data_IF_198549748572
#
_entry.id   IF_198549748572
#
_cell.length_a   1.000
_cell.length_b   1.000
_cell.length_c   1.000
_cell.angle_alpha   90.00
_cell.angle_beta   90.00
_cell.angle_gamma   90.00
#
_symmetry.space_group_name_H-M   'P 1'
#
loop_
_entity.id
_entity.type
_entity.pdbx_description
1 polymer ?
#
# COMPACT_ATOMS: atom_id res chain seq x y z
N UNK A 1 8.73 -4.02 -28.58
CA UNK A 1 9.76 -2.98 -27.90
C UNK A 1 11.34 -3.63 -27.57
N UNK A 2 12.42 -2.96 -27.79
CA UNK A 2 13.72 -3.96 -27.76
C UNK A 2 14.43 -3.01 -27.18
N UNK A 3 14.92 -3.13 -25.72
CA UNK A 3 15.56 -2.38 -25.02
C UNK A 3 17.35 -3.07 -24.55
N UNK A 4 18.00 -2.19 -25.25
CA UNK A 4 19.47 -2.63 -24.65
C UNK A 4 20.14 -1.75 -23.98
N UNK A 5 20.96 -2.23 -22.84
CA UNK A 5 21.59 -1.47 -22.19
C UNK A 5 23.37 -2.08 -21.99
N UNK A 6 23.97 -1.09 -21.85
CA UNK A 6 25.58 -1.93 -21.27
C UNK A 6 25.25 -1.97 -19.78
N UNK A 7 24.70 -1.32 -18.58
CA UNK A 7 24.25 -1.86 -17.49
C UNK A 7 23.01 -2.00 -17.23
N UNK A 8 23.36 -3.91 -16.91
CA UNK A 8 22.01 -4.53 -17.16
C UNK A 8 21.35 -4.89 -15.43
N UNK A 9 21.98 -3.62 -14.76
CA UNK A 9 21.44 -3.06 -13.44
C UNK A 9 20.22 -2.06 -13.70
N UNK A 10 20.45 -1.45 -14.45
CA UNK A 10 19.25 -0.21 -15.19
C UNK A 10 18.38 -0.74 -15.47
N UNK A 11 18.13 -1.91 -16.56
CA UNK A 11 17.06 -2.47 -17.30
C UNK A 11 15.96 -2.13 -17.07
N UNK A 12 15.82 -2.96 -15.80
CA UNK A 12 14.03 -3.07 -15.03
C UNK A 12 14.09 -1.40 -14.84
N UNK A 13 14.86 -0.53 -14.65
CA UNK A 13 14.86 0.84 -13.96
C UNK A 13 14.39 1.39 -15.17
N UNK A 14 14.92 0.85 -16.54
CA UNK A 14 14.27 1.80 -18.09
C UNK A 14 13.11 1.52 -18.04
N UNK A 15 12.32 0.17 -18.16
CA UNK A 15 11.83 -0.38 -18.47
C UNK A 15 10.19 0.17 -17.73
N UNK A 16 10.53 0.51 -16.24
CA UNK A 16 9.86 0.97 -15.54
C UNK A 16 9.12 2.35 -16.41
N UNK A 17 10.37 3.39 -16.36
CA UNK A 17 10.24 4.72 -16.78
C UNK A 17 9.40 4.84 -18.64
N UNK A 18 9.86 3.86 -19.08
CA UNK A 18 8.36 3.53 -20.33
C UNK A 18 7.60 3.18 -20.36
N UNK A 19 7.02 2.09 -19.02
CA UNK A 19 5.89 1.60 -18.84
C UNK A 19 4.70 3.09 -18.57
N UNK A 20 5.75 4.10 -18.47
CA UNK A 20 4.56 5.30 -17.84
C UNK A 20 3.66 5.83 -19.31
N UNK A 21 4.67 5.10 -20.43
CA UNK A 21 4.06 6.11 -21.46
C UNK A 21 3.02 4.54 -22.44
N UNK A 22 1.40 5.28 -23.03
CA UNK A 22 0.63 4.50 -23.75
C UNK A 22 1.75 3.79 -24.71
N UNK A 23 2.13 4.82 -25.72
CA UNK A 23 3.09 4.54 -27.01
C UNK A 23 4.42 4.84 -26.75
N UNK A 24 4.81 3.64 -26.89
CA UNK A 24 6.37 2.64 -26.74
C UNK A 24 7.16 3.35 -28.23
N UNK A 25 8.39 3.63 -28.12
CA UNK A 25 9.55 3.20 -28.82
C UNK A 25 9.37 2.04 -29.44
N UNK A 26 9.92 1.41 -30.68
CA UNK A 26 10.61 0.23 -31.17
C UNK A 26 11.73 -0.04 -29.95
N UNK A 27 12.82 0.94 -30.87
CA UNK A 27 13.73 0.53 -30.11
C UNK A 27 14.61 1.55 -28.86
N UNK A 28 15.37 1.17 -28.14
CA UNK A 28 15.79 2.08 -26.88
C UNK A 28 17.61 1.04 -26.97
N UNK A 29 18.81 2.04 -27.41
CA UNK A 29 19.58 1.65 -26.98
C UNK A 29 20.11 2.54 -25.61
N UNK A 30 20.75 2.09 -24.50
CA UNK A 30 21.24 3.30 -23.52
C UNK A 30 23.16 2.64 -23.39
N UNK A 31 23.53 3.47 -22.91
CA UNK A 31 25.15 3.51 -23.38
C UNK A 31 25.61 4.39 -21.35
N UNK A 32 25.84 3.88 -20.29
CA UNK A 32 25.89 4.35 -19.25
C UNK A 32 27.52 4.44 -18.47
N UNK A 33 28.09 5.58 -18.32
CA UNK A 33 29.29 5.85 -17.73
C UNK A 33 29.29 6.37 -16.47
N UNK A 34 30.35 6.17 -15.70
CA UNK A 34 30.55 6.94 -14.54
C UNK A 34 32.19 7.27 -14.41
N UNK A 35 32.21 8.82 -14.38
CA UNK A 35 33.92 9.07 -14.88
C UNK A 35 34.01 10.77 -14.24
N UNK A 36 34.79 10.70 -13.13
CA UNK A 36 35.24 12.14 -12.55
C UNK A 36 34.29 13.08 -12.20
N UNK A 37 33.27 12.02 -11.54
CA UNK A 37 32.01 12.62 -10.59
C UNK A 37 31.07 12.24 -11.85
N UNK A 38 30.68 12.77 -12.99
CA UNK A 38 29.70 12.79 -13.86
C UNK A 38 28.94 11.81 -14.16
N UNK A 39 28.12 11.24 -14.21
CA UNK A 39 27.18 10.68 -14.67
C UNK A 39 26.70 10.39 -16.07
N UNK A 40 27.22 9.96 -17.31
CA UNK A 40 26.78 9.96 -18.42
C UNK A 40 25.75 9.15 -18.69
N UNK A 41 24.76 9.45 -19.67
CA UNK A 41 23.85 8.42 -19.96
C UNK A 41 23.36 8.63 -21.42
N UNK A 42 23.74 7.76 -22.28
CA UNK A 42 23.69 7.88 -24.14
C UNK A 42 22.33 7.32 -24.17
N UNK A 43 21.52 7.92 -25.16
CA UNK A 43 20.34 6.90 -25.18
C UNK A 43 20.14 6.96 -27.54
N UNK A 44 19.81 6.03 -27.78
CA UNK A 44 19.69 6.49 -28.93
C UNK A 44 17.99 5.60 -28.89
N UNK A 45 17.16 5.97 -29.11
CA UNK A 45 15.74 6.03 -29.51
C UNK A 45 14.57 6.00 -30.87
N UNK A 46 14.45 4.65 -30.86
CA UNK A 46 13.96 5.05 -33.05
C UNK A 46 15.03 5.80 -33.87
N UNK A 47 16.61 5.74 -33.67
CA UNK A 47 17.62 5.86 -34.16
C UNK A 47 17.63 7.60 -33.88
N UNK A 48 17.86 8.59 -33.11
CA UNK A 48 17.44 9.27 -32.56
C UNK A 48 18.53 9.00 -31.37
N UNK A 49 19.65 9.95 -31.24
CA UNK A 49 20.71 10.09 -30.09
C UNK A 49 20.59 11.40 -29.13
N UNK A 50 20.55 11.11 -27.78
CA UNK A 50 20.78 11.38 -26.82
C UNK A 50 21.72 11.61 -26.07
N UNK A 51 22.29 12.32 -25.78
CA UNK A 51 23.68 12.89 -24.50
C UNK A 51 23.11 13.52 -23.35
N UNK A 52 23.65 12.92 -22.16
CA UNK A 52 23.19 13.71 -20.62
C UNK A 52 24.61 13.01 -19.92
N UNK A 53 24.56 14.77 -19.27
CA UNK A 53 25.63 14.87 -18.06
C UNK A 53 25.68 15.23 -16.83
N UNK A 54 25.24 14.24 -15.88
CA UNK A 54 24.42 14.57 -14.19
C UNK A 54 25.62 14.68 -13.21
N UNK A 55 25.46 15.61 -12.52
CA UNK A 55 26.34 15.60 -11.26
C UNK A 55 26.25 15.67 -10.39
N UNK A 56 26.37 14.61 -9.32
CA UNK A 56 25.80 13.92 -7.75
C UNK A 56 26.95 14.03 -6.82
N UNK A 57 27.24 14.19 -5.54
CA UNK A 57 27.87 13.91 -4.63
C UNK A 57 27.58 12.26 -4.18
N UNK A 58 28.91 11.86 -5.01
CA UNK A 58 28.76 10.33 -4.17
C UNK A 58 29.85 10.14 -2.56
N UNK A 59 29.08 9.50 -2.08
CA UNK A 59 29.39 9.56 -0.64
C UNK A 59 29.56 8.01 -0.18
N UNK A 60 29.01 7.16 -0.63
CA UNK A 60 28.86 5.56 -0.56
C UNK A 60 28.35 4.87 -1.72
N UNK A 61 28.43 3.33 -2.12
CA UNK A 61 28.14 2.75 -2.96
C UNK A 61 26.65 3.03 -2.95
N UNK A 62 25.77 3.01 -2.04
CA UNK A 62 24.30 3.28 -2.08
C UNK A 62 23.71 4.55 -2.57
N UNK A 63 24.86 5.45 -2.34
CA UNK A 63 24.14 7.12 -3.08
C UNK A 63 24.36 6.85 -4.42
N UNK A 64 26.01 6.42 -4.88
CA UNK A 64 25.88 6.03 -5.98
C UNK A 64 24.85 5.08 -6.73
N UNK A 65 24.85 3.76 -6.21
CA UNK A 65 23.23 3.25 -7.18
C UNK A 65 22.08 3.74 -7.20
N UNK A 66 21.30 4.71 -6.15
CA UNK A 66 20.78 5.30 -5.86
C UNK A 66 20.57 6.96 -7.27
N UNK A 67 21.63 7.53 -7.23
CA UNK A 67 22.12 8.59 -8.08
C UNK A 67 21.70 7.85 -9.76
N UNK A 68 22.79 7.05 -9.79
CA UNK A 68 22.68 5.90 -10.92
C UNK A 68 21.33 5.70 -11.65
N UNK A 69 20.31 5.28 -10.78
CA UNK A 69 19.21 4.45 -11.04
C UNK A 69 18.23 6.04 -11.57
N UNK A 70 18.16 7.60 -10.64
CA UNK A 70 17.70 8.62 -10.56
C UNK A 70 17.69 9.04 -12.07
N UNK A 71 19.37 9.01 -12.41
CA UNK A 71 19.71 9.74 -13.38
C UNK A 71 19.18 9.48 -14.76
N UNK A 72 19.55 8.13 -15.42
CA UNK A 72 18.91 7.04 -15.97
C UNK A 72 17.72 7.33 -16.24
N UNK A 73 16.91 7.18 -15.31
CA UNK A 73 15.19 7.65 -15.42
C UNK A 73 14.87 8.63 -15.82
N UNK A 74 15.00 10.20 -15.12
CA UNK A 74 14.98 11.36 -15.26
C UNK A 74 15.14 11.40 -16.87
N UNK A 75 16.18 11.22 -17.37
CA UNK A 75 16.93 11.51 -18.57
C UNK A 75 15.67 10.70 -19.96
N UNK A 76 15.74 9.40 -19.43
CA UNK A 76 14.68 8.70 -20.27
C UNK A 76 13.14 9.30 -20.26
N UNK A 77 12.67 9.42 -18.91
CA UNK A 77 11.14 10.41 -18.96
C UNK A 77 11.47 11.52 -19.99
N UNK A 78 12.44 12.38 -19.60
CA UNK A 78 12.45 13.84 -20.59
C UNK A 78 12.11 13.52 -21.87
N UNK A 79 13.07 12.59 -22.55
CA UNK A 79 13.11 12.54 -23.81
C UNK A 79 11.49 11.87 -24.16
N UNK A 80 10.66 10.96 -23.47
CA UNK A 80 9.84 10.35 -24.25
C UNK A 80 8.70 11.20 -23.69
N UNK A 81 8.67 11.99 -22.88
CA UNK A 81 7.77 13.32 -22.32
C UNK A 81 7.58 14.48 -23.59
N UNK A 82 8.62 14.29 -24.10
CA UNK A 82 8.95 15.62 -25.17
C UNK A 82 8.22 14.74 -26.45
N UNK A 83 9.08 13.72 -26.52
CA UNK A 83 8.67 12.61 -27.90
C UNK A 83 7.11 12.82 -27.71
N UNK A 84 6.15 12.61 -26.78
CA UNK A 84 4.75 12.13 -26.94
C UNK A 84 3.82 13.08 -26.71
N UNK A 85 4.34 14.52 -25.92
CA UNK A 85 4.00 15.18 -25.52
C UNK A 85 2.79 15.23 -24.37
N UNK A 86 3.74 14.08 -23.50
CA UNK A 86 2.45 13.51 -22.45
C UNK A 86 3.56 13.87 -21.09
N UNK A 87 2.76 14.51 -20.45
CA UNK A 87 3.49 14.64 -18.76
C UNK A 87 2.58 13.98 -17.78
N UNK A 88 3.33 13.01 -16.95
CA UNK A 88 3.27 11.93 -15.71
C UNK A 88 2.71 12.97 -14.41
N UNK A 89 1.74 13.20 -13.64
CA UNK A 89 1.59 13.61 -12.39
C UNK A 89 2.66 13.46 -11.42
N UNK A 90 3.31 12.28 -11.69
CA UNK A 90 4.82 11.79 -10.44
C UNK A 90 5.99 12.12 -11.41
N UNK A 91 6.02 12.64 -12.67
CA UNK A 91 7.23 12.60 -13.55
C UNK A 91 7.86 11.42 -13.63
N UNK A 92 9.44 11.66 -13.60
CA UNK A 92 9.96 10.63 -13.57
C UNK A 92 10.32 9.91 -12.32
N UNK A 93 9.63 10.01 -11.34
CA UNK A 93 9.85 9.58 -9.78
C UNK A 93 8.34 8.20 -10.34
N UNK A 94 8.98 7.32 -9.84
CA UNK A 94 9.03 5.91 -10.47
C UNK A 94 8.32 4.89 -8.95
N UNK A 95 9.04 5.56 -8.20
CA UNK A 95 9.30 4.95 -6.33
C UNK A 95 7.61 4.53 -6.03
N UNK A 96 7.92 3.62 -5.04
CA UNK A 96 6.60 3.38 -4.30
C UNK A 96 6.03 4.37 -3.29
N UNK A 97 7.28 5.34 -2.75
CA UNK A 97 6.64 5.88 -1.10
C UNK A 97 7.36 7.58 -1.42
N UNK A 98 6.77 7.93 -2.62
CA UNK A 98 7.11 9.51 -2.40
C UNK A 98 7.84 10.34 -1.13
N UNK A 99 6.88 10.22 0.18
CA UNK A 99 6.66 10.52 1.19
C UNK A 99 8.20 10.05 2.06
N UNK A 100 8.35 8.67 2.06
CA UNK A 100 9.32 7.93 2.51
C UNK A 100 10.61 8.87 1.81
N UNK A 101 10.72 9.44 0.68
CA UNK A 101 11.57 9.69 -0.38
C UNK A 101 11.91 11.17 0.34
N UNK A 102 10.67 11.67 0.38
CA UNK A 102 10.66 13.19 1.29
C UNK A 102 11.61 13.58 2.80
N UNK A 103 10.68 12.11 3.56
CA UNK A 103 11.42 12.46 4.69
C UNK A 103 13.32 11.99 4.79
N UNK A 104 13.43 10.92 3.70
CA UNK A 104 15.20 10.87 3.76
C UNK A 104 15.88 11.97 3.10
N UNK A 105 15.34 13.07 2.30
CA UNK A 105 16.29 14.24 1.99
C UNK A 105 15.94 15.29 3.41
N UNK A 106 14.45 15.50 3.76
CA UNK A 106 14.96 16.31 4.94
C UNK A 106 15.97 15.76 6.14
N UNK A 107 16.03 14.40 6.25
CA UNK A 107 16.77 13.83 7.38
C UNK A 107 17.95 14.25 6.75
N UNK A 108 18.73 14.25 5.57
CA UNK A 108 19.78 14.20 5.12
C UNK A 108 20.02 16.11 4.97
N UNK A 109 19.37 16.49 5.85
CA UNK A 109 19.20 18.02 5.14
C UNK A 109 19.56 18.68 3.87
N UNK A 110 18.86 17.73 2.90
CA UNK A 110 18.40 18.18 1.57
C UNK A 110 16.89 19.03 1.56
N UNK A 111 16.66 19.25 0.20
CA UNK A 111 14.82 19.56 -0.15
C UNK A 111 14.19 18.73 -0.96
N UNK A 112 13.19 18.01 -0.69
CA UNK A 112 12.71 17.01 -1.19
C UNK A 112 11.78 17.91 -1.89
N UNK A 113 11.58 19.09 -1.79
CA UNK A 113 10.87 19.66 -2.78
C UNK A 113 11.13 20.22 -4.15
N UNK A 114 12.45 20.89 -4.10
CA UNK A 114 13.80 20.99 -5.28
C UNK A 114 13.89 19.66 -6.33
N UNK A 115 13.60 18.53 -5.28
CA UNK A 115 14.19 17.05 -5.69
C UNK A 115 13.01 16.71 -6.41
N UNK A 116 11.91 17.12 -6.30
CA UNK A 116 10.43 16.56 -6.31
C UNK A 116 10.37 17.69 -8.21
N UNK A 117 10.82 18.60 -7.82
CA UNK A 117 10.52 19.63 -9.34
C UNK A 117 11.66 19.07 -10.10
N UNK A 118 13.07 18.93 -9.92
CA UNK A 118 13.80 18.00 -10.78
C UNK A 118 13.79 17.07 -11.44
N UNK A 119 12.33 16.18 -10.44
CA UNK A 119 11.97 15.00 -11.76
C UNK A 119 10.90 15.33 -12.38
N UNK A 120 10.26 16.45 -12.61
CA UNK A 120 8.96 16.85 -13.30
C UNK A 120 7.46 16.49 -12.59
N UNK A 121 7.80 16.30 -10.96
CA UNK A 121 6.57 15.80 -9.95
C UNK A 121 5.87 17.47 -9.88
N UNK A 122 4.42 17.21 -10.28
CA UNK A 122 3.66 18.47 -10.62
C UNK A 122 3.43 18.88 -9.36
N UNK A 123 2.71 20.80 -9.20
CA UNK A 123 3.06 21.13 -7.88
C UNK A 123 1.69 20.58 -6.64
N UNK A 124 1.19 19.77 -7.74
CA UNK A 124 -0.40 19.11 -6.73
C UNK A 124 0.36 17.90 -5.56
N UNK A 125 0.86 17.43 -6.48
CA UNK A 125 1.53 15.93 -5.72
C UNK A 125 2.95 16.59 -4.86
N UNK A 126 3.50 17.66 -5.29
CA UNK A 126 4.12 18.19 -3.96
C UNK A 126 3.39 18.97 -2.85
N UNK A 127 2.27 19.36 -3.43
CA UNK A 127 1.31 19.65 -1.73
C UNK A 127 0.59 18.48 -1.64
N UNK A 128 0.61 17.86 -2.04
CA UNK A 128 0.05 16.33 -1.29
C UNK A 128 0.77 15.86 -0.48
N UNK A 129 1.99 16.06 -0.70
CA UNK A 129 2.96 15.27 0.13
C UNK A 129 3.21 16.18 1.14
N UNK A 130 3.26 17.74 1.05
CA UNK A 130 3.62 18.20 2.33
C UNK A 130 2.69 18.43 3.32
N UNK A 131 1.20 18.22 2.77
CA UNK A 131 0.47 17.95 3.65
C UNK A 131 0.06 16.38 4.26
N UNK A 132 0.82 15.82 4.09
CA UNK A 132 0.87 14.55 4.44
C UNK A 132 1.92 14.72 6.08
N UNK A 133 2.87 15.38 5.26
CA UNK A 133 4.27 15.28 5.90
C UNK A 133 3.69 16.35 7.11
N UNK A 134 2.55 17.14 7.64
CA UNK A 134 2.43 18.17 8.17
C UNK A 134 1.28 17.45 9.09
N UNK A 135 0.77 16.49 8.62
CA UNK A 135 -0.38 15.46 9.27
C UNK A 135 0.40 14.59 10.21
N UNK A 136 1.28 14.04 9.67
CA UNK A 136 2.30 13.09 10.03
C UNK A 136 2.64 13.73 11.69
N UNK A 137 3.00 14.84 11.61
CA UNK A 137 3.28 15.50 12.58
C UNK A 137 3.17 15.02 14.14
N UNK A 138 3.97 14.54 15.08
CA UNK A 138 3.46 13.55 16.36
C UNK A 138 3.53 12.71 16.22
N UNK A 139 3.02 11.95 14.84
CA UNK A 139 2.90 10.49 15.05
C UNK A 139 3.82 9.74 14.40
N UNK A 140 4.70 10.15 13.13
CA UNK A 140 5.64 9.84 12.59
C UNK A 140 6.85 9.65 13.31
N UNK A 141 7.42 8.45 13.52
CA UNK A 141 8.52 7.78 15.00
C UNK A 141 9.58 6.90 14.26
N UNK A 142 10.47 7.40 14.16
CA UNK A 142 11.35 6.64 13.86
C UNK A 142 12.51 6.35 14.41
N UNK A 143 12.17 5.07 14.97
CA UNK A 143 12.83 4.47 16.54
C UNK A 143 13.31 2.64 16.48
N UNK A 144 14.20 2.39 16.61
CA UNK A 144 14.72 1.35 17.03
C UNK A 144 14.12 0.73 17.88
N UNK A 145 13.30 -0.83 17.71
CA UNK A 145 12.35 -1.82 18.72
C UNK A 145 10.91 -1.23 18.93
N UNK A 146 10.69 0.11 17.70
CA UNK A 146 8.85 0.03 17.99
C UNK A 146 8.99 -1.06 16.97
N UNK A 147 7.35 -1.62 17.40
CA UNK A 147 7.04 -3.07 16.62
C UNK A 147 5.79 -2.73 16.30
N UNK A 148 5.22 -2.87 15.01
CA UNK A 148 3.97 -3.14 14.71
C UNK A 148 3.64 -4.67 14.32
N UNK A 149 2.45 -5.35 14.79
CA UNK A 149 1.84 -6.86 14.98
C UNK A 149 1.24 -6.59 13.67
N UNK A 150 1.02 -7.89 12.50
CA UNK A 150 0.21 -8.26 11.55
C UNK A 150 0.04 -9.01 11.62
N UNK A 151 -1.72 -9.28 11.64
CA UNK A 151 -2.02 -10.94 11.70
C UNK A 151 -2.57 -11.00 10.06
N UNK A 152 -2.22 -11.97 9.43
CA UNK A 152 -2.48 -12.06 8.22
C UNK A 152 -4.18 -13.26 8.14
N UNK A 153 -5.42 -13.15 7.61
CA UNK A 153 -6.21 -14.13 7.81
C UNK A 153 -6.34 -14.15 6.34
N UNK A 154 -5.89 -14.99 5.60
CA UNK A 154 -6.33 -14.75 3.83
C UNK A 154 -7.83 -15.52 3.54
N UNK A 155 -9.19 -15.96 4.55
CA UNK A 155 -10.33 -16.24 4.17
C UNK A 155 -10.71 -14.72 3.60
N UNK A 156 -11.39 -14.93 2.69
CA UNK A 156 -12.78 -14.34 1.88
C UNK A 156 -14.14 -15.09 1.46
N UNK A 157 -14.90 -14.38 1.92
CA UNK A 157 -15.95 -14.91 1.35
C UNK A 157 -16.38 -15.13 -0.15
N UNK A 158 -15.45 -13.95 -0.91
CA UNK A 158 -15.31 -14.86 -2.27
C UNK A 158 -14.09 -13.73 -2.91
N UNK A 159 -13.85 -14.36 -4.17
CA UNK A 159 -12.83 -13.32 -4.97
C UNK A 159 -13.53 -12.70 -5.86
N UNK A 160 -12.81 -10.84 -4.94
CA UNK A 160 -13.02 -10.14 -5.79
C UNK A 160 -12.41 -10.15 -7.19
N UNK A 161 -13.09 -9.67 -8.87
CA UNK A 161 -12.57 -9.15 -9.97
C UNK A 161 -11.10 -8.72 -9.85
N UNK A 162 -10.77 -7.14 -9.05
CA UNK A 162 -9.98 -6.85 -8.91
C UNK A 162 -9.05 -7.26 -8.47
N UNK A 163 -8.68 -7.85 -7.22
CA UNK A 163 -8.14 -8.72 -6.06
C UNK A 163 -6.77 -9.15 -6.31
N UNK A 164 -5.37 -8.37 -6.30
CA UNK A 164 -4.40 -9.50 -6.22
C UNK A 164 -4.09 -10.17 -5.11
N UNK A 165 -4.95 -10.17 -4.21
CA UNK A 165 -4.07 -10.17 -3.34
C UNK A 165 -4.49 -12.22 -3.15
N UNK A 166 -3.09 -13.17 -2.51
CA UNK A 166 -3.32 -14.23 -2.23
C UNK A 166 -4.38 -14.25 -1.36
N UNK A 167 -5.87 -14.82 -1.94
CA UNK A 167 -7.00 -14.98 -0.96
C UNK A 167 -7.43 -16.04 -1.15
N UNK A 168 -7.80 -17.02 0.52
CA UNK A 168 -8.77 -18.36 0.36
C UNK A 168 -10.03 -18.07 0.00
N UNK A 169 -10.47 -18.28 -0.62
CA UNK A 169 -12.99 -18.81 -0.88
C UNK A 169 -13.37 -19.29 0.26
N UNK A 170 -13.60 -19.17 1.20
CA UNK A 170 -14.25 -19.60 2.03
C UNK A 170 -15.14 -20.84 1.89
N UNK A 171 -15.18 -20.76 1.27
CA UNK A 171 -16.15 -21.84 0.07
C UNK A 171 -15.43 -23.20 -0.12
N UNK A 172 -14.47 -23.04 -0.72
CA UNK A 172 -13.47 -24.08 -1.05
C UNK A 172 -12.18 -24.45 0.38
N UNK A 173 -12.06 -23.50 0.84
CA UNK A 173 -11.29 -23.39 2.13
C UNK A 173 -11.54 -23.76 3.62
N UNK A 174 -12.72 -23.93 3.88
CA UNK A 174 -13.72 -23.80 4.95
C UNK A 174 -12.84 -25.11 6.13
N UNK A 175 -12.46 -26.23 5.35
CA UNK A 175 -11.72 -27.19 5.69
C UNK A 175 -10.85 -27.00 6.39
N UNK A 176 -9.84 -25.99 5.93
CA UNK A 176 -8.32 -25.75 6.86
C UNK A 176 -8.42 -24.91 7.58
N UNK A 177 -9.42 -24.35 7.58
CA UNK A 177 -9.99 -23.26 9.13
C UNK A 177 -9.26 -23.48 10.68
N UNK A 178 -9.45 -24.56 11.37
CA UNK A 178 -9.12 -25.16 12.25
C UNK A 178 -7.73 -25.44 12.16
N UNK A 179 -7.20 -26.24 11.51
CA UNK A 179 -5.82 -26.22 11.42
C UNK A 179 -5.22 -25.00 11.08
N UNK A 180 -5.47 -24.70 10.32
CA UNK A 180 -5.20 -22.67 10.37
C UNK A 180 -4.32 -22.33 11.57
N UNK A 181 -6.28 -21.94 12.15
CA UNK A 181 -5.89 -21.30 13.54
C UNK A 181 -5.12 -21.73 14.27
N UNK A 182 -4.93 -23.35 14.50
CA UNK A 182 -4.07 -23.84 15.39
C UNK A 182 -2.92 -23.91 15.17
N UNK A 183 -1.98 -23.64 13.88
CA UNK A 183 -0.79 -22.79 13.26
C UNK A 183 -0.30 -20.96 13.66
N UNK A 184 -1.69 -20.72 13.23
CA UNK A 184 -1.68 -19.14 13.79
C UNK A 184 -1.47 -18.60 15.44
N UNK A 185 -1.99 -19.50 16.27
CA UNK A 185 -2.07 -19.35 17.22
C UNK A 185 -0.64 -19.81 18.22
N UNK A 186 0.32 -21.07 17.34
CA UNK A 186 1.12 -21.46 18.16
C UNK A 186 2.49 -20.08 17.81
N UNK A 187 2.40 -19.55 16.28
CA UNK A 187 2.95 -18.54 15.92
C UNK A 187 3.02 -17.34 16.41
N UNK A 188 1.93 -16.75 16.88
CA UNK A 188 0.93 -15.35 17.92
C UNK A 188 2.27 -15.91 19.71
N UNK A 189 1.82 -16.75 19.73
CA UNK A 189 2.62 -17.71 20.90
C UNK A 189 4.16 -17.41 20.86
N UNK A 190 4.62 -17.71 19.52
CA UNK A 190 6.24 -17.28 19.44
C UNK A 190 6.55 -16.08 19.66
N UNK A 191 5.80 -15.15 18.90
CA UNK A 191 5.99 -13.99 18.06
C UNK A 191 5.71 -12.79 19.86
N UNK A 192 5.25 -13.01 20.59
CA UNK A 192 5.28 -12.50 21.81
C UNK A 192 6.34 -12.24 22.36
N UNK A 193 7.47 -12.67 22.62
CA UNK A 193 8.24 -12.27 22.75
C UNK A 193 9.48 -11.78 22.22
N UNK A 194 9.00 -11.47 20.79
CA UNK A 194 9.97 -10.81 19.70
C UNK A 194 9.36 -9.46 19.21
N UNK A 195 7.77 -9.16 19.91
CA UNK A 195 7.90 -6.95 20.36
C UNK A 195 8.34 -6.47 21.45
N UNK A 196 8.85 -5.47 21.00
CA UNK A 196 9.45 -4.87 22.12
C UNK A 196 9.18 -3.17 22.40
N UNK A 197 8.23 -2.70 21.53
CA UNK A 197 7.80 -1.31 22.00
C UNK A 197 6.08 -1.48 20.86
N UNK A 198 5.49 -2.05 21.26
CA UNK A 198 4.14 -2.57 20.24
C UNK A 198 3.60 -1.01 20.28
N UNK A 199 3.39 -0.60 19.07
CA UNK A 199 2.80 0.90 18.61
C UNK A 199 1.50 0.12 18.09
N UNK A 200 1.39 -0.95 17.11
CA UNK A 200 -0.25 -1.44 16.20
C UNK A 200 -0.41 -3.00 16.67
N UNK A 201 -1.39 -3.38 16.18
CA UNK A 201 -1.86 -4.39 15.86
C UNK A 201 -2.90 -4.34 14.82
N UNK A 202 -2.48 -4.86 13.70
CA UNK A 202 -3.28 -5.35 12.67
C UNK A 202 -3.86 -6.66 11.93
N UNK A 203 -5.21 -6.57 12.02
CA UNK A 203 -5.74 -8.08 11.30
C UNK A 203 -6.48 -8.03 10.47
N UNK A 204 -5.48 -8.17 9.15
CA UNK A 204 -6.04 -7.90 7.99
C UNK A 204 -5.95 -9.14 7.12
N UNK A 205 -5.66 -9.07 5.56
CA UNK A 205 -4.85 -10.06 4.45
C UNK A 205 -6.13 -10.36 3.82
N UNK A 206 -7.09 -11.03 4.22
CA UNK A 206 -8.70 -11.40 3.22
C UNK A 206 -9.64 -10.19 4.16
N UNK A 207 -10.50 -11.13 4.61
CA UNK A 207 -11.45 -10.62 5.22
C UNK A 207 -11.86 -11.08 6.55
N UNK A 208 -11.21 -10.51 7.70
CA UNK A 208 -11.29 -11.24 9.12
C UNK A 208 -12.90 -11.69 9.55
N UNK A 209 -13.74 -10.48 9.20
CA UNK A 209 -15.00 -11.23 9.01
C UNK A 209 -15.97 -12.10 8.30
N UNK A 210 -14.88 -12.41 7.72
CA UNK A 210 -15.36 -13.65 6.64
C UNK A 210 -15.48 -15.15 7.33
N UNK A 211 -14.41 -15.20 8.85
CA UNK A 211 -14.42 -16.35 9.66
C UNK A 211 -15.88 -15.97 10.46
N UNK A 212 -16.26 -17.43 11.46
CA UNK A 212 -17.17 -17.50 12.33
C UNK A 212 -16.65 -16.83 13.81
N UNK A 213 -17.93 -16.49 14.49
CA UNK A 213 -17.61 -15.90 15.81
C UNK A 213 -16.87 -16.39 16.71
N UNK A 214 -16.87 -17.51 16.68
CA UNK A 214 -15.81 -18.78 17.68
C UNK A 214 -14.54 -18.60 16.96
N UNK A 215 -14.01 -18.80 15.78
CA UNK A 215 -13.27 -18.73 15.09
C UNK A 215 -12.14 -17.23 15.19
N UNK A 216 -13.14 -16.25 14.78
CA UNK A 216 -12.55 -14.71 15.22
C UNK A 216 -12.21 -14.43 16.75
N UNK A 217 -12.98 -14.95 17.69
CA UNK A 217 -12.57 -15.25 18.44
C UNK A 217 -11.39 -16.10 19.14
N UNK A 218 -10.95 -16.73 18.78
CA UNK A 218 -9.80 -17.63 19.01
C UNK A 218 -8.59 -16.89 18.40
N UNK A 219 -8.34 -15.55 17.12
CA UNK A 219 -7.06 -15.06 16.76
C UNK A 219 -7.06 -13.65 17.78
N UNK A 220 -8.37 -13.60 18.30
CA UNK A 220 -8.48 -12.18 19.24
C UNK A 220 -7.78 -12.69 20.60
N UNK A 221 -7.94 -13.62 21.24
CA UNK A 221 -7.59 -14.25 22.08
C UNK A 221 -6.18 -14.60 22.15
N UNK A 222 -5.66 -14.95 21.16
CA UNK A 222 -3.98 -15.52 20.54
C UNK A 222 -3.57 -14.02 20.67
N UNK A 223 -3.79 -12.92 20.45
CA UNK A 223 -3.43 -11.68 20.02
C UNK A 223 -3.67 -11.14 20.99
N UNK A 224 -4.73 -11.30 22.28
CA UNK A 224 -4.22 -10.45 23.27
C UNK A 224 -3.06 -10.43 24.53
N UNK A 225 -2.58 -11.31 24.93
CA UNK A 225 -1.21 -11.44 25.16
C UNK A 225 0.04 -10.48 24.51
N UNK A 226 -0.24 -9.75 23.69
CA UNK A 226 1.02 -9.16 22.24
C UNK A 226 0.17 -7.90 22.81
N UNK A 227 -0.73 -7.36 22.23
CA UNK A 227 -1.74 -6.39 23.43
C UNK A 227 -1.78 -5.83 24.53
N UNK A 228 -1.50 -6.38 25.71
CA UNK A 228 -1.63 -6.48 26.91
C UNK A 228 0.03 -5.88 27.32
N UNK A 229 0.41 -6.05 26.33
CA UNK A 229 2.22 -4.98 26.57
C UNK A 229 2.34 -3.99 26.21
N UNK A 230 1.17 -3.50 25.45
CA UNK A 230 0.77 -1.70 25.44
C UNK A 230 -0.58 -1.76 24.72
N UNK A 231 -1.63 -1.36 25.69
CA UNK A 231 -3.13 -1.39 25.25
C UNK A 231 -3.63 -0.20 24.60
N UNK A 232 -2.21 1.14 24.89
CA UNK A 232 -2.65 2.31 24.27
C UNK A 232 -2.07 2.01 22.93
N UNK A 233 -1.60 0.98 22.44
CA UNK A 233 -1.40 0.87 21.19
C UNK A 233 -2.62 0.69 20.36
N UNK A 234 -2.77 1.22 18.89
CA UNK A 234 -3.68 1.22 18.10
C UNK A 234 -3.90 -0.57 17.80
N UNK A 235 -5.36 -0.55 17.78
CA UNK A 235 -5.65 -2.45 17.61
C UNK A 235 -6.79 -1.89 16.36
N UNK A 236 -6.09 -2.59 15.18
CA UNK A 236 -7.44 -2.49 13.87
C UNK A 236 -7.71 -3.63 13.52
N UNK A 237 -9.05 -4.09 13.00
CA UNK A 237 -9.07 -5.06 12.03
C UNK A 237 -10.14 -4.62 11.17
N UNK A 238 -9.46 -5.37 9.85
CA UNK A 238 -10.45 -5.01 8.78
C UNK A 238 -11.48 -5.95 8.75
N UNK A 239 -12.91 -5.39 8.74
CA UNK A 239 -13.57 -6.20 9.28
C UNK A 239 -14.19 -6.28 7.25
N UNK A 240 -13.62 -5.73 6.69
CA UNK A 240 -14.07 -5.60 5.24
C UNK A 240 -14.97 -5.91 4.22
N UNK A 241 -15.97 -6.85 3.90
CA UNK A 241 -16.99 -6.90 3.27
C UNK A 241 -18.08 -6.34 3.63
N UNK A 242 -18.89 -5.69 3.61
CA UNK A 242 -20.52 -5.44 4.36
C UNK A 242 -21.11 -6.96 4.56
N UNK A 243 -20.97 -7.82 4.21
CA UNK A 243 -22.07 -9.34 3.69
C UNK A 243 -21.58 -9.87 5.03
N UNK A 244 -20.51 -9.63 5.59
CA UNK A 244 -20.38 -10.83 6.79
C UNK A 244 -20.41 -9.98 8.09
N UNK A 245 -21.15 -8.77 8.23
CA UNK A 245 -20.75 -8.12 9.52
C UNK A 245 -22.17 -8.93 9.87
N UNK A 246 -21.67 -8.91 11.62
CA UNK A 246 -22.61 -9.00 12.92
C UNK A 246 -23.14 -8.55 14.03
N UNK A 247 -23.64 -8.41 14.49
CA UNK A 247 -23.31 -7.54 15.94
C UNK A 247 -22.50 -8.30 16.73
N UNK A 248 -22.65 -9.95 16.76
CA UNK A 248 -21.78 -10.50 17.82
C UNK A 248 -20.76 -10.49 17.91
N UNK A 249 -19.84 -9.92 16.35
CA UNK A 249 -18.79 -9.88 15.96
C UNK A 249 -18.45 -8.84 16.61
N UNK A 250 -19.23 -7.85 16.06
CA UNK A 250 -18.65 -5.98 16.74
C UNK A 250 -17.97 -6.14 18.36
N UNK A 251 -19.21 -6.65 18.72
CA UNK A 251 -19.34 -6.90 20.69
C UNK A 251 -17.94 -7.79 20.94
N UNK A 252 -17.84 -8.28 20.29
CA UNK A 252 -16.72 -9.58 20.40
C UNK A 252 -15.54 -8.12 20.04
N UNK A 253 -15.59 -7.59 18.96
CA UNK A 253 -13.84 -6.39 19.07
C UNK A 253 -13.86 -5.98 19.96
N UNK A 254 -14.90 -5.08 20.53
CA UNK A 254 -14.69 -4.25 21.46
C UNK A 254 -14.74 -4.44 23.18
N UNK A 255 -14.78 -6.49 23.50
CA UNK A 255 -14.33 -6.72 24.28
C UNK A 255 -12.99 -7.56 24.26
N UNK A 256 -12.18 -7.45 23.15
CA UNK A 256 -10.80 -7.47 23.22
C UNK A 256 -10.11 -6.10 22.67
N UNK A 257 -10.85 -5.02 23.24
CA UNK A 257 -9.84 -3.66 23.19
C UNK A 257 -10.01 -3.21 21.79
N UNK A 258 -10.16 -4.18 20.53
CA UNK A 258 -10.33 -3.50 19.00
C UNK A 258 -10.87 -1.55 18.98
N UNK A 259 -10.06 -1.32 18.57
CA UNK A 259 -10.13 0.51 18.14
C UNK A 259 -10.73 1.04 17.10
N UNK A 260 -10.48 0.07 15.73
CA UNK A 260 -10.58 0.82 14.48
C UNK A 260 -10.74 -0.82 13.62
N UNK A 261 -12.06 -0.54 13.25
CA UNK A 261 -12.31 -1.24 11.98
C UNK A 261 -12.18 -0.63 10.78
N UNK A 262 -12.52 -1.26 9.73
CA UNK A 262 -12.68 -1.00 7.92
C UNK A 262 -13.39 -2.15 7.36
N UNK A 263 -14.44 -1.14 6.92
CA UNK A 263 -15.66 -1.18 6.11
C UNK A 263 -15.61 -1.14 4.93
N UNK A 264 -15.46 -1.71 3.77
CA UNK A 264 -15.08 -1.73 2.61
C UNK A 264 -15.92 -1.60 1.65
N UNK A 265 -16.88 -0.34 1.02
CA UNK A 265 -17.93 -0.57 0.16
C UNK A 265 -17.06 -0.79 -1.64
N UNK A 266 -15.77 0.06 -1.21
CA UNK A 266 -14.85 -0.51 -2.95
C UNK A 266 -16.00 0.90 -3.52
N UNK A 267 -17.07 1.19 -3.87
CA UNK A 267 -18.06 2.32 -4.64
C UNK A 267 -19.37 2.30 -4.23
N UNK A 268 -20.03 3.31 -4.27
CA UNK A 268 -21.64 3.11 -4.04
C UNK A 268 -22.45 2.92 -5.14
N UNK A 269 -22.10 1.93 -6.06
CA UNK A 269 -23.10 1.60 -7.05
C UNK A 269 -23.17 0.15 -7.23
N UNK A 270 -24.10 -0.15 -7.18
CA UNK A 270 -24.63 -1.28 -6.79
C UNK A 270 -24.24 -2.09 -8.40
N UNK A 271 -24.42 -1.74 -9.46
CA UNK A 271 -23.90 -2.14 -11.02
C UNK A 271 -22.72 -2.47 -10.94
N UNK A 272 -21.98 -1.90 -10.22
CA UNK A 272 -20.29 -1.62 -10.27
C UNK A 272 -19.58 -2.78 -9.23
N UNK A 273 -20.73 -2.62 -8.10
CA UNK A 273 -20.26 -3.88 -7.02
C UNK A 273 -20.39 -5.56 -7.73
N UNK A 274 -21.31 -5.63 -8.58
CA UNK A 274 -22.10 -6.62 -9.16
C UNK A 274 -20.78 -7.55 -10.37
N UNK A 275 -20.32 -5.90 -11.23
CA UNK A 275 -19.24 -6.64 -12.06
C UNK A 275 -18.31 -6.70 -11.23
N UNK A 276 -17.47 -6.57 -10.21
CA UNK A 276 -16.14 -6.58 -9.89
C UNK A 276 -16.60 -7.92 -8.66
N UNK A 277 -17.57 -8.27 -9.18
CA UNK A 277 -17.88 -9.82 -8.52
C UNK A 277 -18.11 -9.63 -6.97
N UNK A 278 -18.35 -8.33 -6.24
CA UNK A 278 -19.01 -7.96 -4.70
C UNK A 278 -20.60 -8.78 -4.59
N UNK A 279 -20.82 -9.33 -3.88
CA UNK A 279 -22.18 -9.85 -3.20
C UNK A 279 -23.34 -8.38 -2.58
N UNK A 280 -22.37 -8.16 -1.65
CA UNK A 280 -22.85 -7.00 -1.30
C UNK A 280 -23.75 -5.50 -2.04
N UNK A 281 -24.72 -5.68 -1.04
CA UNK A 281 -25.44 -4.39 -1.49
C UNK A 281 -24.99 -2.97 -0.78
N UNK A 282 -25.33 -1.52 -1.41
CA UNK A 282 -24.78 -0.49 -1.08
C UNK A 282 -26.02 0.03 0.06
N UNK A 283 -26.89 -0.90 0.51
CA UNK A 283 -27.69 -0.91 1.44
C UNK A 283 -26.91 -1.80 2.64
N UNK A 284 -26.35 -2.54 2.09
CA UNK A 284 -25.81 -3.45 3.29
C UNK A 284 -24.49 -2.80 3.76
N UNK A 285 -24.13 -2.19 3.20
CA UNK A 285 -22.65 -1.44 3.73
C UNK A 285 -23.61 0.03 4.41
N UNK A 286 -24.50 0.78 4.75
CA UNK A 286 -25.17 1.79 5.73
C UNK A 286 -25.62 0.69 6.55
N UNK A 287 -26.20 -0.63 6.43
CA UNK A 287 -26.59 -1.32 7.62
C UNK A 287 -25.54 -2.00 8.39
N UNK A 288 -23.97 -2.25 7.86
CA UNK A 288 -22.67 -2.34 8.76
C UNK A 288 -22.26 -0.76 8.99
N UNK A 289 -22.25 0.31 8.28
CA UNK A 289 -21.96 1.45 8.99
C UNK A 289 -22.48 2.45 10.23
N UNK A 290 -23.24 1.75 9.97
CA UNK A 290 -25.01 2.34 11.48
C UNK A 290 -24.76 1.72 12.43
N UNK A 291 -24.47 -0.18 12.14
CA UNK A 291 -24.42 -0.76 13.66
C UNK A 291 -22.55 -0.65 13.97
N UNK A 292 -21.91 -0.03 13.59
CA UNK A 292 -20.80 -0.01 13.77
C UNK A 292 -20.46 1.25 15.00
N UNK A 293 -21.47 2.21 13.77
CA UNK A 293 -21.32 3.43 14.72
C UNK A 293 -21.48 3.02 16.55
N UNK A 294 -22.56 2.17 16.84
CA UNK A 294 -23.16 1.88 18.19
C UNK A 294 -22.12 1.92 19.39
N UNK A 295 -21.02 1.59 18.31
CA UNK A 295 -19.80 0.77 19.31
C UNK A 295 -18.87 1.33 19.42
N UNK A 296 -18.83 2.66 18.74
CA UNK A 296 -17.70 3.87 18.71
C UNK A 296 -16.57 3.41 18.69
N UNK A 297 -16.32 2.42 17.27
CA UNK A 297 -15.48 2.50 16.73
C UNK A 297 -14.38 3.56 15.43
N UNK A 298 -13.65 3.55 15.83
CA UNK A 298 -12.79 4.39 14.46
C UNK A 298 -13.19 3.95 13.28
N UNK A 299 -13.65 3.97 11.70
CA UNK A 299 -14.08 3.41 11.27
C UNK A 299 -13.79 4.03 10.10
N UNK A 300 -12.74 3.41 8.96
CA UNK A 300 -12.08 3.52 7.87
C UNK A 300 -12.95 2.56 6.66
N UNK A 301 -13.48 3.31 5.51
CA UNK A 301 -13.79 3.43 4.42
C UNK A 301 -12.74 3.46 3.17
N UNK A 302 -12.83 2.06 2.63
CA UNK A 302 -12.13 2.86 1.34
C UNK A 302 -12.59 2.36 -0.05
N UNK A 303 -12.21 3.27 -0.91
CA UNK A 303 -12.85 3.37 -2.32
C UNK A 303 -11.96 2.98 -3.27
N UNK A 304 -12.26 2.87 -4.57
CA UNK A 304 -11.55 2.83 -5.84
C UNK A 304 -11.71 3.16 -7.11
N UNK A 305 -10.89 4.22 -7.20
CA UNK A 305 -10.88 4.78 -8.96
C UNK A 305 -10.83 4.09 -9.69
N UNK A 306 -11.40 4.09 -10.93
CA UNK A 306 -11.56 3.21 -12.30
C UNK A 306 -11.71 1.96 -12.28
N UNK A 307 -12.87 1.51 -11.12
CA UNK A 307 -13.42 0.12 -11.67
C UNK A 307 -14.26 -0.21 -12.82
N UNK A 308 -14.39 -1.12 -13.32
CA UNK A 308 -15.01 -1.08 -14.63
C UNK A 308 -16.04 -0.81 -15.03
N UNK A 309 -16.38 0.09 -15.64
CA UNK A 309 -17.34 0.81 -15.98
C UNK A 309 -18.00 1.73 -15.33
N UNK A 310 -17.48 2.30 -14.03
CA UNK A 310 -17.50 3.28 -13.19
C UNK A 310 -17.26 4.77 -14.06
N UNK A 311 -18.74 5.58 -14.21
CA UNK A 311 -17.89 6.63 -14.68
C UNK A 311 -17.60 7.53 -13.60
N UNK A 312 -16.46 8.70 -14.30
CA UNK A 312 -16.29 9.50 -13.11
C UNK A 312 -17.20 10.34 -11.82
N UNK A 313 -18.13 10.97 -12.46
CA UNK A 313 -19.02 11.01 -11.48
C UNK A 313 -19.81 9.92 -10.55
N UNK A 314 -20.30 8.76 -10.96
CA UNK A 314 -20.66 7.63 -10.33
C UNK A 314 -19.18 7.75 -9.13
N UNK A 315 -18.12 7.47 -9.46
CA UNK A 315 -17.36 7.73 -8.69
C UNK A 315 -17.30 8.69 -7.20
N UNK A 316 -17.41 10.08 -7.80
CA UNK A 316 -17.54 11.17 -7.26
C UNK A 316 -18.56 11.49 -6.27
N UNK A 317 -19.85 11.12 -7.26
CA UNK A 317 -21.20 10.42 -5.93
C UNK A 317 -20.63 9.83 -4.58
N UNK A 318 -20.01 8.66 -5.18
CA UNK A 318 -19.70 7.62 -4.02
C UNK A 318 -18.68 8.37 -2.52
N UNK A 319 -18.00 9.34 -3.26
CA UNK A 319 -16.96 10.31 -2.47
C UNK A 319 -17.64 11.06 -1.26
N UNK A 320 -18.49 11.75 -2.10
CA UNK A 320 -19.75 12.89 -1.33
C UNK A 320 -20.54 11.87 -0.63
N UNK A 321 -20.82 10.81 -1.10
CA UNK A 321 -21.56 9.82 0.51
C UNK A 321 -20.69 9.70 1.73
N UNK A 322 -19.81 8.60 1.39
CA UNK A 322 -18.16 8.63 2.05
C UNK A 322 -18.55 9.56 3.18
N UNK A 323 -18.17 10.79 2.41
CA UNK A 323 -17.38 12.56 3.62
C UNK A 323 -18.93 12.40 4.08
N UNK A 324 -20.33 12.16 3.65
CA UNK A 324 -21.21 12.80 4.57
C UNK A 324 -21.69 12.22 5.49
N UNK A 325 -21.20 10.40 5.78
CA UNK A 325 -21.56 9.74 6.78
C UNK A 325 -20.13 10.16 7.59
N UNK A 326 -19.30 11.44 7.76
CA UNK A 326 -19.00 11.43 8.31
C UNK A 326 -17.98 10.56 9.03
N UNK A 327 -17.31 10.16 8.20
CA UNK A 327 -16.48 8.69 8.61
C UNK A 327 -15.01 8.63 9.18
N UNK A 328 -14.32 8.32 9.74
CA UNK A 328 -12.82 8.94 10.62
C UNK A 328 -11.86 9.08 9.58
N UNK A 329 -11.78 7.82 8.62
CA UNK A 329 -11.22 7.59 7.38
C UNK A 329 -11.65 7.48 5.94
N UNK A 330 -11.06 7.55 5.38
CA UNK A 330 -11.57 7.45 3.84
C UNK A 330 -10.03 7.39 2.95
N UNK A 331 -10.04 6.20 2.72
CA UNK A 331 -9.05 5.83 1.55
C UNK A 331 -9.13 5.43 -0.01
N UNK A 332 -8.91 6.55 -0.63
CA UNK A 332 -8.77 5.97 -1.88
C UNK A 332 -7.79 5.75 -2.84
N UNK A 333 -7.98 4.45 -3.47
CA UNK A 333 -7.45 3.73 -4.00
C UNK A 333 -7.69 3.98 -5.29
N UNK A 334 -6.47 4.14 -6.28
CA UNK A 334 -6.13 3.54 -7.64
C UNK A 334 -6.38 2.29 -8.11
N UNK A 335 -7.48 2.03 -9.29
CA UNK A 335 -7.28 0.25 -9.58
C UNK A 335 -5.48 0.34 -10.09
N UNK A 336 -4.87 -0.75 -10.05
CA UNK A 336 -3.97 -1.66 -10.30
C UNK A 336 -4.35 -2.55 -10.59
N UNK A 337 -3.78 -3.16 -12.00
CA UNK A 337 -3.98 -4.48 -13.19
C UNK A 337 -2.89 -5.42 -12.21
N UNK A 338 -2.46 -6.39 -11.01
CA UNK A 338 -1.50 -7.17 -10.92
C UNK A 338 -1.91 -8.40 -11.58
N UNK A 339 -0.91 -9.30 -12.09
CA UNK A 339 -1.13 -10.54 -11.98
C UNK A 339 -1.45 -11.43 -10.82
N UNK A 340 -2.84 -11.90 -11.47
CA UNK A 340 -3.38 -12.92 -10.48
C UNK A 340 -4.86 -11.94 -9.92
N UNK A 341 -4.88 -11.16 -10.95
CA UNK A 341 -6.45 -10.38 -10.71
C UNK A 341 -7.22 -10.64 -11.72
N UNK A 342 -8.25 -11.40 -11.93
CA UNK A 342 -9.19 -11.69 -12.96
C UNK A 342 -9.01 -10.39 -14.02
N UNK A 343 -9.55 -9.06 -13.34
CA UNK A 343 -9.60 -7.93 -14.54
C UNK A 343 -8.46 -8.13 -15.40
N UNK A 344 -7.02 -8.34 -15.19
CA UNK A 344 -5.77 -8.21 -15.86
C UNK A 344 -5.96 -8.93 -16.77
N UNK A 345 -6.51 -10.71 -17.12
CA UNK A 345 -7.00 -11.12 -18.17
C UNK A 345 -7.94 -10.82 -19.25
N UNK A 346 -8.87 -9.88 -18.71
CA UNK A 346 -9.76 -9.38 -19.66
C UNK A 346 -9.18 -7.86 -20.03
N UNK A 347 -8.54 -6.84 -19.35
CA UNK A 347 -7.97 -5.40 -19.79
C UNK A 347 -6.63 -5.72 -19.74
N UNK A 348 -5.86 -5.14 -21.00
CA UNK A 348 -4.60 -4.68 -20.51
C UNK A 348 -4.24 -3.44 -20.33
N UNK A 349 -5.26 -2.64 -20.37
CA UNK A 349 -4.90 -0.85 -20.44
C UNK A 349 -6.21 -0.47 -19.84
N UNK A 350 -5.78 0.45 -18.51
CA UNK A 350 -7.01 1.48 -17.99
C UNK A 350 -6.62 2.82 -18.61
N UNK A 351 -7.53 3.68 -19.16
CA UNK A 351 -7.16 4.99 -19.66
C UNK A 351 -7.08 5.83 -18.48
N UNK A 352 -5.54 6.66 -18.98
CA UNK A 352 -5.44 7.25 -17.42
C UNK A 352 -6.24 8.57 -17.17
N UNK A 353 -6.45 9.67 -18.29
CA UNK A 353 -7.07 11.02 -17.52
C UNK A 353 -8.38 10.75 -17.36
N UNK A 354 -9.33 9.93 -16.98
CA UNK A 354 -10.54 9.69 -16.21
C UNK A 354 -9.97 9.38 -14.56
N UNK A 355 -9.43 8.53 -14.26
CA UNK A 355 -8.59 8.28 -12.83
C UNK A 355 -7.92 9.22 -12.60
N UNK A 356 -7.26 10.31 -13.06
CA UNK A 356 -6.33 10.96 -12.72
C UNK A 356 -7.19 12.89 -12.30
N UNK A 357 -8.42 12.72 -13.18
CA UNK A 357 -9.44 13.58 -12.98
C UNK A 357 -10.60 12.95 -12.08
N UNK A 358 -10.80 11.51 -11.55
CA UNK A 358 -11.21 11.31 -9.99
C UNK A 358 -10.65 11.30 -9.23
N UNK A 359 -9.40 10.92 -8.86
CA UNK A 359 -8.49 11.69 -7.90
C UNK A 359 -8.11 12.59 -7.61
N UNK A 360 -7.98 13.83 -8.71
CA UNK A 360 -8.03 15.14 -8.73
C UNK A 360 -9.16 15.92 -7.59
N UNK A 361 -10.21 15.37 -8.13
CA UNK A 361 -11.76 15.81 -7.54
C UNK A 361 -12.06 15.37 -6.34
N UNK A 362 -11.65 14.43 -6.13
CA UNK A 362 -11.80 13.66 -4.80
C UNK A 362 -11.60 14.18 -3.84
N UNK A 363 -10.03 14.75 -3.97
CA UNK A 363 -9.13 15.54 -3.12
C UNK A 363 -9.54 16.57 -2.50
N UNK A 364 -10.10 17.50 -3.35
CA UNK A 364 -11.50 18.87 -3.65
C UNK A 364 -12.19 18.28 -2.47
N UNK A 365 -12.87 17.21 -2.83
CA UNK A 365 -14.20 17.00 -1.70
C UNK A 365 -13.79 16.33 -0.58
N UNK A 366 -12.89 15.90 -0.30
CA UNK A 366 -12.49 15.19 0.89
C UNK A 366 -11.92 16.50 1.74
N UNK A 367 -11.03 17.17 0.97
CA UNK A 367 -10.02 18.82 1.79
C UNK A 367 -11.29 19.39 1.98
N UNK A 368 -12.89 19.70 1.07
CA UNK A 368 -13.93 20.38 1.71
C UNK A 368 -14.91 19.65 2.93
N UNK A 369 -14.77 18.63 2.67
CA UNK A 369 -15.14 17.92 3.80
C UNK A 369 -14.22 17.92 5.31
N UNK A 370 -13.30 18.34 5.39
CA UNK A 370 -12.58 18.63 6.75
C UNK A 370 -11.79 17.43 7.13
N UNK A 371 -11.11 16.51 5.75
CA UNK A 371 -10.19 15.14 5.85
C UNK A 371 -8.67 16.06 5.16
N UNK A 372 -7.76 15.75 6.06
CA UNK A 372 -6.23 15.85 5.89
C UNK A 372 -5.36 14.51 5.27
N UNK A 373 -5.20 14.59 4.38
CA UNK A 373 -4.46 13.22 3.84
C UNK A 373 -3.34 12.89 5.01
N UNK A 374 -3.08 11.46 5.25
CA UNK A 374 -2.14 11.11 6.40
C UNK A 374 -1.52 10.30 5.74
N UNK A 375 -1.51 9.50 4.37
CA UNK A 375 -0.78 8.63 4.22
C UNK A 375 -0.26 8.50 2.74
N UNK A 376 0.50 8.00 2.17
CA UNK A 376 0.02 7.65 0.49
C UNK A 376 0.90 6.56 0.09
N UNK A 377 0.61 5.77 -0.70
CA UNK A 377 1.71 4.83 -1.85
C UNK A 377 1.40 4.86 -3.29
N UNK A 378 2.36 4.13 -3.99
CA UNK A 378 1.89 3.99 -5.52
C UNK A 378 2.57 2.48 -5.61
N UNK A 379 1.80 1.87 -6.34
CA UNK A 379 1.85 1.16 -7.18
C UNK A 379 2.57 0.53 -8.33
N UNK A 380 3.69 -0.56 -8.98
CA UNK A 380 3.96 -0.74 -10.14
C UNK A 380 2.32 -1.13 -10.88
N UNK A 381 2.32 -0.72 -11.69
CA UNK A 381 1.47 -0.68 -12.97
C UNK A 381 0.00 -0.21 -12.51
N UNK A 382 0.03 0.69 -11.69
CA UNK A 382 -1.05 1.47 -11.39
C UNK A 382 -1.59 2.40 -12.61
N UNK A 383 -2.97 2.47 -13.18
CA UNK A 383 -3.55 3.55 -13.81
C UNK A 383 -2.77 4.99 -14.19
N UNK A 384 -2.14 5.56 -14.70
CA UNK A 384 -1.70 7.13 -15.01
C UNK A 384 -0.60 7.08 -14.32
N UNK A 385 0.03 5.98 -13.44
CA UNK A 385 1.35 6.48 -12.25
C UNK A 385 0.51 7.26 -11.09
N UNK A 386 -0.62 6.95 -10.38
CA UNK A 386 -1.25 7.85 -9.76
C UNK A 386 -0.91 7.19 -8.47
N UNK A 387 -1.60 7.66 -7.77
CA UNK A 387 -1.35 6.95 -5.91
C UNK A 387 -2.31 6.68 -5.77
N UNK A 388 -2.32 6.14 -4.39
CA UNK A 388 -3.67 5.92 -3.23
C UNK A 388 -2.84 6.76 -1.81
N UNK A 389 -4.30 7.11 -1.22
CA UNK A 389 -3.89 7.98 -0.40
C UNK A 389 -5.19 8.03 0.63
N UNK A 390 -4.78 7.83 1.80
CA UNK A 390 -5.51 7.59 2.76
C UNK A 390 -5.92 9.27 3.62
N UNK A 391 -7.62 9.35 4.06
CA UNK A 391 -7.58 10.62 4.55
C UNK A 391 -8.02 10.53 5.54
N UNK A 392 -7.65 11.18 6.27
CA UNK A 392 -8.54 11.33 8.05
C UNK A 392 -8.83 12.57 8.57
N UNK A 393 -9.60 12.53 9.68
CA UNK A 393 -10.29 13.37 10.08
C UNK A 393 -8.82 13.92 11.43
N UNK A 394 -8.78 15.07 11.94
CA UNK A 394 -8.03 15.20 13.07
C UNK A 394 -8.65 14.55 14.03
N UNK A 395 -6.82 14.00 14.68
CA UNK A 395 -6.79 12.48 15.70
C UNK A 395 -6.79 11.45 15.30
N UNK A 396 -7.77 11.11 14.18
CA UNK A 396 -7.72 9.57 13.88
C UNK A 396 -7.09 9.02 12.42
N UNK A 397 -5.90 9.40 12.29
CA UNK A 397 -5.27 8.83 11.56
C UNK A 397 -4.67 7.48 12.32
N UNK A 398 -4.15 6.35 11.46
CA UNK A 398 -4.08 5.01 11.50
C UNK A 398 -2.73 5.06 11.15
N UNK A 399 -2.17 4.69 13.15
CA UNK A 399 -0.32 4.75 12.94
C UNK A 399 -0.05 3.53 12.06
N UNK A 400 -0.67 2.59 11.99
CA UNK A 400 0.22 0.96 11.53
C UNK A 400 0.08 1.84 9.86
N UNK A 401 -0.72 2.12 9.28
CA UNK A 401 -0.20 2.70 7.80
C UNK A 401 0.55 3.12 7.88
N UNK A 402 0.65 4.97 8.65
CA UNK A 402 2.05 5.61 8.38
C UNK A 402 3.29 4.47 8.66
N UNK A 403 3.34 3.96 9.74
CA UNK A 403 5.07 3.24 10.10
C UNK A 403 5.17 2.26 9.29
N UNK A 404 4.13 1.51 8.51
CA UNK A 404 4.62 0.25 7.32
C UNK A 404 4.70 1.14 5.83
N UNK A 405 4.14 2.08 5.87
CA UNK A 405 4.24 3.05 4.38
C UNK A 405 5.63 3.99 4.83
N UNK A 406 6.27 4.54 5.66
CA UNK A 406 7.37 5.55 6.00
C UNK A 406 8.78 4.12 6.12
N UNK A 407 7.95 2.64 6.53
CA UNK A 407 9.21 1.99 7.31
C UNK A 407 9.76 2.80 8.78
N UNK A 408 8.99 3.21 9.23
CA UNK A 408 9.74 3.62 10.66
C UNK A 408 10.22 2.67 11.83
N UNK A 409 9.29 0.75 11.83
CA UNK A 409 9.19 0.50 12.69
C UNK A 409 9.62 -0.58 12.20
N UNK A 410 10.07 -2.08 13.08
CA UNK A 410 9.75 -3.60 12.86
C UNK A 410 8.28 -3.71 12.31
N UNK A 411 7.70 -4.23 11.38
CA UNK A 411 6.95 -4.95 11.30
C UNK A 411 7.16 -6.69 11.29
N UNK A 412 6.52 -7.21 12.33
CA UNK A 412 5.96 -8.20 13.05
C UNK A 412 4.97 -8.99 12.30
N UNK A 413 5.25 -10.02 10.96
CA UNK A 413 3.86 -10.19 10.64
C UNK A 413 4.12 -11.84 10.36
N UNK A 414 2.38 -12.36 11.27
CA UNK A 414 2.11 -13.56 11.12
C UNK A 414 1.40 -14.49 10.52
N UNK A 415 0.93 -15.27 9.99
CA UNK A 415 0.13 -16.16 9.26
C UNK A 415 0.71 -16.68 7.80
N UNK A 416 0.27 -16.70 6.97
CA UNK A 416 0.14 -17.06 5.90
C UNK A 416 0.69 -16.32 4.83
N UNK A 417 1.49 -15.93 3.96
CA UNK A 417 1.52 -15.16 2.69
C UNK A 417 2.03 -13.26 3.48
N UNK A 418 1.76 -13.66 5.17
CA UNK A 418 2.73 -12.32 5.55
C UNK A 418 4.31 -12.07 5.73
N UNK A 419 4.61 -11.03 5.33
CA UNK A 419 6.01 -10.32 4.92
C UNK A 419 6.67 -9.70 6.63
N UNK A 420 7.20 -10.40 7.50
CA UNK A 420 7.83 -9.31 8.43
C UNK A 420 8.99 -8.37 7.38
N UNK A 421 9.04 -7.58 8.10
CA UNK A 421 10.14 -6.39 7.98
C UNK A 421 11.15 -6.41 9.43
N UNK A 422 11.95 -6.06 8.75
CA UNK A 422 13.20 -5.43 10.37
C UNK A 422 13.98 -4.20 9.12
N UNK A 423 13.50 -3.08 10.06
CA UNK A 423 14.42 -1.63 9.54
C UNK A 423 14.99 -0.82 10.76
N UNK A 424 16.61 -1.27 9.99
CA UNK A 424 17.36 -0.89 10.98
C UNK A 424 17.88 0.93 10.54
N UNK A 425 17.23 1.83 11.67
CA UNK A 425 16.80 2.87 11.12
C UNK A 425 18.51 3.80 11.07
N UNK A 426 19.25 3.67 11.87
CA UNK A 426 20.38 4.03 11.97
C UNK A 426 21.18 3.94 10.14
N UNK A 427 20.88 2.88 9.57
CA UNK A 427 21.54 2.65 8.22
C UNK A 427 20.61 2.50 7.32
N UNK A 428 19.27 3.32 7.55
CA UNK A 428 18.36 3.27 6.42
C UNK A 428 18.14 1.87 5.43
N UNK A 429 18.34 0.48 6.40
CA UNK A 429 18.22 -0.91 6.12
C UNK A 429 17.28 -1.46 6.12
N UNK A 430 16.56 -2.22 5.50
CA UNK A 430 15.62 -3.22 5.52
C UNK A 430 15.68 -4.38 5.13
N UNK A 431 15.10 -5.24 6.31
CA UNK A 431 15.17 -6.47 5.52
C UNK A 431 13.74 -7.38 5.54
N UNK A 432 13.49 -8.24 4.71
CA UNK A 432 12.57 -9.05 4.93
C UNK A 432 12.26 -10.36 4.66
N UNK A 433 11.08 -10.94 5.75
CA UNK A 433 11.13 -12.45 6.22
C UNK A 433 9.45 -12.76 5.31
N UNK A 434 9.86 -13.69 4.11
CA UNK A 434 8.08 -14.28 3.96
C UNK A 434 8.01 -15.28 4.79
N UNK A 435 6.56 -15.52 4.78
CA UNK A 435 5.92 -16.48 5.68
C UNK A 435 5.25 -17.62 4.30
N UNK A 436 5.03 -19.02 4.43
CA UNK A 436 4.77 -19.56 2.91
C UNK A 436 3.31 -18.65 2.74
N UNK A 437 3.36 -18.68 1.02
CA UNK A 437 1.81 -18.40 0.70
C UNK A 437 0.43 -18.68 0.74
N UNK A 438 0.92 -20.41 0.55
CA UNK A 438 -0.37 -21.17 0.39
C UNK A 438 -0.55 -21.57 1.70
N UNK A 439 -1.93 -22.10 1.99
CA UNK A 439 -2.54 -22.39 3.53
C UNK A 439 -1.55 -23.83 3.99
N UNK A 440 -1.59 -24.71 2.87
CA UNK A 440 -1.00 -26.07 3.39
C UNK A 440 0.85 -26.21 3.81
N UNK A 441 1.24 -25.43 3.13
CA UNK A 441 2.60 -25.13 3.09
C UNK A 441 2.55 -24.49 5.14
N UNK A 442 2.31 -23.30 4.80
CA UNK A 442 1.94 -22.69 5.95
C UNK A 442 1.72 -23.74 7.24
N UNK A 443 0.68 -24.09 7.56
CA UNK A 443 0.54 -24.94 8.16
C UNK A 443 1.14 -25.96 8.40
N UNK A 444 1.60 -27.24 7.69
CA UNK A 444 3.11 -28.36 7.79
C UNK A 444 4.27 -27.86 7.84
N UNK A 445 4.34 -26.37 8.47
CA UNK A 445 5.69 -25.61 8.55
C UNK A 445 5.28 -24.25 9.31
N UNK A 446 4.88 -24.90 10.30
CA UNK A 446 4.44 -23.11 11.20
C UNK A 446 5.61 -23.71 12.21
N UNK A 447 6.54 -24.66 12.57
CA UNK A 447 7.45 -24.48 13.29
C UNK A 447 8.73 -23.65 13.01
N UNK A 448 8.75 -24.46 11.89
CA UNK A 448 10.21 -23.82 10.74
C UNK A 448 10.19 -22.18 10.58
N UNK A 449 8.74 -21.59 10.59
CA UNK A 449 7.91 -20.55 10.46
C UNK A 449 8.56 -19.85 11.25
N UNK A 450 8.24 -19.79 12.59
CA UNK A 450 8.55 -19.51 14.24
C UNK A 450 10.13 -19.78 14.39
N UNK A 451 10.83 -20.37 13.83
CA UNK A 451 12.41 -20.58 13.98
C UNK A 451 13.03 -19.73 13.05
N UNK A 452 12.76 -19.54 12.02
CA UNK A 452 13.37 -18.30 10.87
C UNK A 452 12.76 -17.01 11.50
N UNK A 453 11.59 -16.67 12.26
CA UNK A 453 11.33 -15.10 12.66
C UNK A 453 12.07 -14.74 13.81
N UNK A 454 12.54 -15.73 14.72
CA UNK A 454 13.25 -15.84 15.54
C UNK A 454 14.73 -15.30 15.60
N UNK A 455 15.12 -16.11 14.46
CA UNK A 455 16.22 -16.04 14.19
C UNK A 455 16.58 -14.57 13.44
N UNK A 456 15.71 -14.12 12.55
CA UNK A 456 15.54 -13.07 12.09
C UNK A 456 15.25 -11.69 12.83
N UNK A 457 14.81 -11.85 14.08
CA UNK A 457 14.83 -10.63 14.89
C UNK A 457 15.68 -10.42 16.15
N UNK A 458 16.23 -11.53 16.36
CA UNK A 458 17.39 -11.42 17.35
C UNK A 458 18.69 -11.50 16.78
N UNK A 459 18.76 -11.45 15.31
CA UNK A 459 19.71 -10.91 15.39
C UNK A 459 20.35 -9.31 15.38
#
# INVERSE_FOLDING_TARGET
MQLTTNCTFLENELLDAVRLFKTRPQTITHAFTYKDGVFFNDFTIDGATFSFQDRGQVQDELVYKRLERRFAKLRLYEILSEKYGVKMPWGALTGIRPTKLAYTEIENGGDYKSLFQAMHVSEENIRLVEQILQTQQGIYEKKDGNTELFVSLPFCPSKCAYCSFITAPIDKTRHYIPAYLDALEKELSGANALVNNLRGVYIGGGTPFALETGDLERVLKATAPIFAQNERAEYTVEAGRPDVFTEDKLKLLKDYGVSRICINPQTFSDETLQKIGRKHTVTDFYNAYALSQKYGFIINIDLIAGLTDESVDSFLDGVNKATALQADNITVHCLSLKSGAKLKEECSYIENTEISDMLARSRTILERGGYAPYYMYRQKYQAGNNENTGWTKPSKACVYNIDVMEETTDNLAVGANAISKRVYTAFGKIERLGSPKDLKTYIENVDETIRKKRDFFEK
#
